data_IF_092180116049
#
_entry.id   IF_092180116049
#
_cell.length_a   1.000
_cell.length_b   1.000
_cell.length_c   1.000
_cell.angle_alpha   90.00
_cell.angle_beta   90.00
_cell.angle_gamma   90.00
#
_symmetry.space_group_name_H-M   'P 1'
#
loop_
_entity.id
_entity.type
_entity.pdbx_description
1 polymer ?
#
# COMPACT_ATOMS: atom_id res chain seq x y z
N UNK A 1 7.30 -73.94 17.56
CA UNK A 1 7.39 -72.42 18.17
C UNK A 1 7.05 -71.26 17.18
N UNK A 2 5.89 -71.03 16.91
CA UNK A 2 5.75 -69.66 16.49
C UNK A 2 5.75 -68.69 16.66
N UNK A 3 6.08 -67.57 16.36
CA UNK A 3 6.53 -66.25 16.97
C UNK A 3 6.10 -65.40 15.74
N UNK A 4 4.62 -64.84 16.27
CA UNK A 4 3.83 -64.04 15.18
C UNK A 4 4.13 -62.49 15.40
N UNK A 5 4.98 -61.77 14.16
CA UNK A 5 5.53 -60.34 15.00
C UNK A 5 4.54 -59.55 14.20
N UNK A 6 3.67 -58.61 15.48
CA UNK A 6 2.73 -57.88 15.10
C UNK A 6 3.30 -56.52 14.74
N UNK A 7 3.62 -56.18 13.49
CA UNK A 7 3.07 -54.90 12.89
C UNK A 7 2.42 -53.95 13.24
N UNK A 8 2.80 -52.89 14.18
CA UNK A 8 1.59 -51.94 14.82
C UNK A 8 1.90 -51.24 13.87
N UNK A 9 1.30 -50.49 12.78
CA UNK A 9 1.43 -49.84 12.22
C UNK A 9 0.72 -47.94 12.62
N UNK A 10 1.70 -47.43 12.95
CA UNK A 10 1.21 -45.92 13.44
C UNK A 10 0.92 -45.24 12.41
N UNK A 11 -0.60 -45.35 11.96
CA UNK A 11 -0.91 -44.17 11.09
C UNK A 11 -0.60 -42.38 11.56
N UNK A 12 0.70 -42.22 11.27
CA UNK A 12 0.65 -40.82 11.33
C UNK A 12 -0.60 -39.83 10.67
N UNK A 13 -1.27 -39.40 11.37
CA UNK A 13 -2.44 -38.12 11.01
C UNK A 13 -1.89 -37.47 10.46
N UNK A 14 -1.01 -37.04 9.41
CA UNK A 14 -1.12 -36.02 9.04
C UNK A 14 -1.98 -34.71 8.69
N UNK A 15 -2.09 -33.84 9.06
CA UNK A 15 -3.05 -33.12 9.11
C UNK A 15 -2.31 -31.93 7.78
N UNK A 16 -4.02 -32.11 7.17
CA UNK A 16 -3.76 -31.27 5.84
C UNK A 16 -2.89 -30.10 6.00
N UNK A 17 -1.69 -29.68 5.13
CA UNK A 17 -0.96 -28.80 5.19
C UNK A 17 -1.65 -27.08 4.90
N UNK A 18 -2.85 -26.78 4.55
CA UNK A 18 -3.67 -25.91 4.71
C UNK A 18 -4.08 -25.42 6.56
N UNK A 19 -4.14 -26.78 7.02
CA UNK A 19 -4.64 -26.46 8.36
C UNK A 19 -4.16 -25.67 9.50
N UNK A 20 -2.94 -25.67 9.19
CA UNK A 20 -1.85 -25.50 10.07
C UNK A 20 -1.76 -24.08 10.40
N UNK A 21 -1.81 -23.18 9.18
CA UNK A 21 -1.62 -21.88 8.74
C UNK A 21 -2.62 -21.25 9.63
N UNK A 22 -4.04 -21.55 9.04
CA UNK A 22 -5.35 -21.32 9.48
C UNK A 22 -5.40 -21.33 11.07
N UNK A 23 -4.63 -22.38 11.61
CA UNK A 23 -4.89 -23.02 13.32
C UNK A 23 -3.96 -21.63 14.00
N UNK A 24 -2.67 -21.41 13.44
CA UNK A 24 -2.25 -20.49 14.03
C UNK A 24 -2.22 -18.54 13.62
N UNK A 25 -3.01 -18.91 12.74
CA UNK A 25 -3.72 -17.36 12.42
C UNK A 25 -4.81 -17.29 13.74
N UNK A 26 -5.62 -18.25 13.81
CA UNK A 26 -6.70 -18.40 14.96
C UNK A 26 -5.72 -18.03 16.28
N UNK A 27 -5.23 -18.38 16.84
CA UNK A 27 -4.10 -17.93 17.63
C UNK A 27 -3.90 -17.00 17.90
N UNK A 28 -3.07 -16.26 17.17
CA UNK A 28 -2.46 -14.70 16.67
C UNK A 28 -3.70 -13.85 16.83
N UNK A 29 -5.20 -14.12 16.33
CA UNK A 29 -6.31 -13.20 16.36
C UNK A 29 -7.21 -13.50 17.77
N UNK A 30 -6.84 -14.17 18.33
CA UNK A 30 -7.73 -14.55 19.76
C UNK A 30 -6.54 -13.94 20.39
N UNK A 31 -5.50 -13.12 20.69
CA UNK A 31 -4.39 -12.65 20.98
C UNK A 31 -4.34 -10.64 20.57
N UNK A 32 -4.74 -10.67 19.33
CA UNK A 32 -4.74 -8.93 18.84
C UNK A 32 -6.45 -8.98 18.26
N UNK A 33 -6.50 -9.62 17.72
CA UNK A 33 -8.15 -8.92 17.43
C UNK A 33 -9.66 -9.21 17.72
N UNK A 34 -9.42 -9.82 18.41
CA UNK A 34 -10.65 -10.53 18.82
C UNK A 34 -11.36 -9.65 20.18
N UNK A 35 -10.54 -8.61 20.61
CA UNK A 35 -11.44 -7.57 21.95
C UNK A 35 -12.01 -6.52 20.58
N UNK A 36 -11.72 -6.34 19.36
CA UNK A 36 -12.34 -5.70 18.59
C UNK A 36 -13.19 -5.71 17.81
N UNK A 37 -13.05 -6.88 17.17
CA UNK A 37 -13.46 -7.94 16.16
C UNK A 37 -14.66 -9.13 16.42
N UNK A 38 -14.60 -9.33 17.61
CA UNK A 38 -15.49 -10.24 18.21
C UNK A 38 -14.83 -11.80 17.92
N UNK A 39 -15.14 -12.51 18.68
CA UNK A 39 -14.53 -14.19 18.67
C UNK A 39 -14.68 -14.61 17.61
N UNK A 40 -15.51 -14.62 16.71
CA UNK A 40 -15.31 -15.04 15.46
C UNK A 40 -15.31 -14.03 13.83
N UNK A 41 -14.66 -13.35 14.29
CA UNK A 41 -14.86 -11.99 13.15
C UNK A 41 -16.55 -11.52 12.85
N UNK A 42 -17.14 -11.65 13.93
CA UNK A 42 -18.71 -10.69 13.85
C UNK A 42 -18.82 -10.01 14.40
N UNK A 43 -17.35 -8.91 14.24
CA UNK A 43 -17.76 -7.44 14.38
C UNK A 43 -18.17 -7.36 16.37
N UNK A 44 -17.97 -6.02 16.92
CA UNK A 44 -18.59 -5.61 18.06
C UNK A 44 -18.91 -4.27 18.09
N UNK A 45 -20.26 -4.18 18.41
CA UNK A 45 -20.78 -2.77 18.35
C UNK A 45 -20.09 -1.37 18.77
N UNK A 46 -20.16 -0.49 18.22
CA UNK A 46 -19.73 0.58 18.86
C UNK A 46 -20.07 1.16 20.37
N UNK A 47 -21.50 0.84 20.79
CA UNK A 47 -21.63 1.19 21.87
C UNK A 47 -21.43 0.48 23.43
N UNK A 48 -20.49 -0.82 23.33
CA UNK A 48 -19.81 -1.38 24.30
C UNK A 48 -17.96 -0.59 24.39
N UNK A 49 -17.88 -0.19 25.82
CA UNK A 49 -16.59 0.50 26.18
C UNK A 49 -15.59 0.37 25.66
N UNK A 50 -15.36 -0.97 25.72
CA UNK A 50 -14.36 -1.84 25.70
C UNK A 50 -13.89 -2.07 23.89
N UNK A 51 -13.48 -0.96 22.97
CA UNK A 51 -13.35 -1.70 21.72
C UNK A 51 -14.55 -1.99 20.86
N UNK A 52 -14.80 -1.48 19.31
CA UNK A 52 -14.91 -1.62 18.58
C UNK A 52 -14.91 -2.05 17.43
N UNK A 53 -15.22 -2.29 16.52
CA UNK A 53 -14.39 -3.46 14.88
C UNK A 53 -15.86 -4.04 14.01
N UNK A 54 -15.68 -3.52 13.06
CA UNK A 54 -16.97 -4.00 12.55
C UNK A 54 -16.12 -5.73 12.04
N UNK A 55 -17.56 -6.23 11.25
CA UNK A 55 -17.08 -7.91 10.77
C UNK A 55 -15.69 -7.50 10.25
N UNK A 56 -15.60 -9.22 9.97
CA UNK A 56 -14.49 -9.32 8.99
C UNK A 56 -14.98 -10.49 8.73
N UNK A 57 -16.27 -10.56 8.73
CA UNK A 57 -16.75 -11.80 7.68
C UNK A 57 -16.74 -11.42 6.28
N UNK A 58 -16.27 -11.88 5.69
CA UNK A 58 -16.28 -11.51 3.65
C UNK A 58 -15.74 -10.49 3.44
N UNK A 59 -14.62 -10.00 4.54
CA UNK A 59 -13.92 -9.35 3.63
C UNK A 59 -12.65 -9.85 3.06
N UNK A 60 -12.26 -11.35 2.84
CA UNK A 60 -11.35 -11.83 2.60
C UNK A 60 -10.26 -11.34 2.96
N UNK A 61 -9.16 -12.00 1.65
CA UNK A 61 -7.72 -11.84 1.82
C UNK A 61 -7.57 -10.74 1.54
N UNK A 62 -7.97 -10.21 0.56
CA UNK A 62 -7.99 -8.26 0.01
C UNK A 62 -7.50 -7.73 1.46
N UNK A 63 -8.45 -7.46 2.12
CA UNK A 63 -8.89 -6.50 3.46
C UNK A 63 -7.61 -6.86 4.48
N UNK A 64 -7.70 -8.21 4.87
CA UNK A 64 -6.95 -8.32 5.58
C UNK A 64 -5.40 -8.06 5.60
N UNK A 65 -5.16 -8.35 4.03
CA UNK A 65 -3.66 -8.07 3.68
C UNK A 65 -2.87 -7.29 4.01
N UNK A 66 -4.01 -6.10 2.99
CA UNK A 66 -3.58 -4.69 3.06
C UNK A 66 -3.71 -4.30 4.41
N UNK A 67 -4.70 -4.32 5.57
CA UNK A 67 -4.75 -3.61 6.78
C UNK A 67 -3.37 -3.79 7.55
N UNK A 68 -2.97 -5.33 7.29
CA UNK A 68 -1.93 -5.84 7.97
C UNK A 68 -0.42 -5.40 8.10
N UNK A 69 -0.28 -5.08 6.63
CA UNK A 69 1.39 -4.94 5.96
C UNK A 69 1.31 -3.34 5.72
N UNK A 70 -0.08 -2.64 5.70
CA UNK A 70 0.55 -0.99 5.57
C UNK A 70 0.35 -0.70 6.81
N UNK A 71 0.18 -1.56 8.44
CA UNK A 71 0.14 -1.28 9.57
C UNK A 71 -1.05 -0.36 9.77
N UNK A 72 -2.15 -0.77 9.08
CA UNK A 72 -3.02 0.13 9.92
C UNK A 72 -4.00 -0.39 10.88
N UNK A 73 -3.90 -2.00 11.11
CA UNK A 73 -4.26 -2.76 12.21
C UNK A 73 -2.87 -3.30 12.64
N UNK A 74 -3.03 -3.66 14.18
CA UNK A 74 -4.33 -3.26 14.95
C UNK A 74 -4.35 -1.67 15.25
N UNK A 75 -5.27 -1.07 15.62
CA UNK A 75 -5.44 0.26 15.79
C UNK A 75 -4.58 0.62 17.41
N UNK A 76 -3.78 1.28 17.04
CA UNK A 76 -3.54 2.09 18.51
C UNK A 76 -4.29 3.11 19.23
N UNK A 77 -5.48 3.53 18.77
CA UNK A 77 -6.20 4.45 19.26
C UNK A 77 -7.57 4.47 18.34
N UNK A 78 -8.76 4.53 19.47
CA UNK A 78 -9.97 4.32 18.68
C UNK A 78 -10.50 5.69 18.50
N UNK A 79 -11.15 5.95 17.45
CA UNK A 79 -11.95 7.43 17.55
C UNK A 79 -10.82 8.26 16.49
N UNK A 80 -9.77 7.54 16.16
CA UNK A 80 -8.71 9.21 15.08
C UNK A 80 -8.93 8.49 13.92
N UNK A 81 -8.70 9.17 12.96
CA UNK A 81 -8.48 8.66 11.60
C UNK A 81 -7.15 7.37 11.61
N UNK A 82 -7.04 6.58 11.12
CA UNK A 82 -6.14 5.67 11.47
C UNK A 82 -4.80 5.74 10.59
N UNK A 83 -3.76 6.01 11.27
CA UNK A 83 -2.62 6.23 10.03
C UNK A 83 -1.95 5.19 10.09
N UNK A 84 -0.90 4.97 9.34
CA UNK A 84 -0.53 4.13 8.63
C UNK A 84 0.93 3.87 9.93
N UNK A 85 1.25 2.49 10.34
CA UNK A 85 1.78 2.79 11.58
C UNK A 85 2.88 1.49 11.34
N UNK A 86 4.04 1.33 12.31
CA UNK A 86 4.77 0.20 11.92
C UNK A 86 3.75 -1.31 11.93
N UNK A 87 4.03 -1.99 11.04
CA UNK A 87 3.82 -3.61 10.52
C UNK A 87 4.08 -4.13 11.95
N UNK A 88 3.44 -4.80 12.42
CA UNK A 88 3.24 -5.77 13.90
C UNK A 88 3.78 -7.24 13.78
N UNK A 89 3.61 -7.24 12.65
CA UNK A 89 3.46 -8.66 12.49
C UNK A 89 4.72 -9.46 11.33
N UNK A 90 5.51 -10.18 11.92
CA UNK A 90 6.19 -10.99 10.51
C UNK A 90 5.69 -11.88 9.80
N UNK A 91 6.10 -11.65 8.65
CA UNK A 91 5.13 -12.05 6.91
C UNK A 91 4.46 -13.74 7.34
N UNK A 92 5.64 -14.56 8.18
CA UNK A 92 4.77 -15.83 8.42
C UNK A 92 3.11 -15.78 9.16
N UNK A 93 3.45 -14.78 9.67
CA UNK A 93 2.07 -14.52 10.72
C UNK A 93 1.21 -13.08 10.24
N UNK A 94 1.42 -12.99 9.34
CA UNK A 94 0.75 -12.01 8.27
C UNK A 94 -0.27 -12.80 7.61
N UNK A 95 0.15 -14.17 7.00
CA UNK A 95 0.00 -14.87 5.96
C UNK A 95 -1.07 -15.87 6.95
N UNK A 96 -0.46 -16.06 7.93
CA UNK A 96 -1.50 -17.26 8.93
C UNK A 96 -2.34 -16.42 9.32
N UNK A 97 -3.08 -14.94 9.91
CA UNK A 97 -3.79 -14.43 9.78
C UNK A 97 -4.66 -13.99 8.67
N UNK A 98 -4.29 -13.80 7.59
CA UNK A 98 -4.96 -13.70 5.90
C UNK A 98 -5.74 -14.95 5.84
N UNK A 99 -5.19 -15.92 6.15
CA UNK A 99 -5.37 -17.48 5.68
C UNK A 99 -7.10 -17.16 6.92
N UNK A 100 -6.79 -17.24 8.16
CA UNK A 100 -7.83 -17.35 9.29
C UNK A 100 -8.69 -16.80 9.21
N UNK A 101 -8.72 -15.22 8.60
CA UNK A 101 -9.43 -14.11 7.97
C UNK A 101 -10.49 -14.65 7.26
N UNK A 102 -9.82 -15.23 6.10
CA UNK A 102 -10.40 -15.67 4.85
C UNK A 102 -11.21 -17.02 5.12
N UNK A 103 -10.96 -17.58 6.17
CA UNK A 103 -11.43 -18.77 6.26
C UNK A 103 -12.83 -18.77 7.25
N UNK A 104 -12.81 -17.29 7.61
CA UNK A 104 -14.13 -16.89 8.21
C UNK A 104 -15.47 -17.22 7.43
N UNK A 105 -15.67 -16.30 6.46
CA UNK A 105 -16.64 -16.19 4.97
C UNK A 105 -15.78 -15.97 3.96
N UNK A 106 -16.35 -16.54 3.08
CA UNK A 106 -15.93 -16.22 1.41
C UNK A 106 -15.82 -14.87 1.22
N UNK A 107 -14.40 -14.16 1.13
CA UNK A 107 -14.65 -12.89 0.52
C UNK A 107 -13.75 -12.25 -0.65
N UNK A 108 -13.15 -11.58 -1.35
CA UNK A 108 -12.04 -10.85 -1.90
C UNK A 108 -10.60 -11.21 -1.86
N UNK A 109 -10.23 -12.11 -2.35
CA UNK A 109 -9.04 -12.55 -2.92
C UNK A 109 -8.01 -11.01 -3.28
N UNK A 110 -6.67 -11.30 -2.55
CA UNK A 110 -5.49 -10.33 -3.10
C UNK A 110 -5.33 -10.15 -4.59
N UNK A 111 -5.68 -9.21 -5.26
CA UNK A 111 -5.18 -8.78 -6.10
C UNK A 111 -3.69 -9.04 -6.77
N UNK A 112 -3.17 -9.47 -7.94
CA UNK A 112 -2.11 -9.49 -8.70
C UNK A 112 -1.91 -8.83 -10.07
N UNK A 113 -1.42 -6.95 -9.42
CA UNK A 113 -1.13 -6.13 -10.91
C UNK A 113 -0.24 -7.03 -10.89
N UNK A 114 0.24 -6.40 -12.67
CA UNK A 114 1.07 -6.32 -13.25
C UNK A 114 1.07 -5.24 -14.48
N UNK A 115 1.85 -4.12 -13.60
CA UNK A 115 2.42 -3.10 -14.15
C UNK A 115 3.03 -3.09 -15.47
N UNK A 116 3.91 -4.12 -15.39
CA UNK A 116 4.57 -4.02 -16.83
C UNK A 116 4.03 -4.30 -18.13
N UNK A 117 2.33 -4.42 -18.22
CA UNK A 117 1.44 -4.59 -18.84
C UNK A 117 0.13 -3.02 -18.88
N UNK A 118 0.77 -2.29 -18.01
CA UNK A 118 -0.20 -1.11 -17.77
C UNK A 118 0.68 -0.28 -19.29
N UNK A 119 -0.01 0.67 -19.27
CA UNK A 119 0.47 1.90 -20.54
C UNK A 119 0.53 3.09 -19.59
N UNK A 120 1.85 3.53 -19.69
CA UNK A 120 2.42 4.77 -18.95
C UNK A 120 1.34 6.30 -18.85
N UNK A 121 0.86 6.42 -20.25
CA UNK A 121 0.05 7.84 -20.35
C UNK A 121 -1.37 7.55 -20.03
N UNK A 122 -2.14 6.41 -20.32
CA UNK A 122 -3.06 5.91 -19.90
C UNK A 122 -3.09 5.67 -17.93
N UNK A 123 -2.65 5.48 -17.30
CA UNK A 123 -1.99 5.57 -15.92
C UNK A 123 -1.78 7.07 -15.67
N UNK A 124 -1.21 7.84 -16.43
CA UNK A 124 -1.22 9.17 -15.82
C UNK A 124 -2.89 9.56 -15.77
N UNK A 125 -3.58 9.54 -16.66
CA UNK A 125 -4.77 9.94 -17.37
C UNK A 125 -5.56 9.26 -16.05
N UNK A 126 -5.73 8.30 -15.65
CA UNK A 126 -6.70 7.79 -14.54
C UNK A 126 -6.05 8.36 -13.14
N UNK A 127 -5.06 8.52 -13.15
CA UNK A 127 -4.47 8.79 -11.53
C UNK A 127 -4.99 10.38 -11.29
N UNK A 128 -4.52 11.26 -12.84
CA UNK A 128 -4.78 12.59 -12.28
C UNK A 128 -5.80 12.74 -12.56
N UNK A 129 -7.26 11.59 -12.81
CA UNK A 129 -8.61 12.06 -13.15
C UNK A 129 -9.52 10.94 -11.20
N UNK A 130 -8.71 10.36 -11.01
CA UNK A 130 -9.57 9.82 -9.72
C UNK A 130 -8.46 9.97 -8.60
N UNK A 131 -7.23 10.03 -8.60
CA UNK A 131 -6.09 9.96 -7.18
C UNK A 131 -5.40 11.32 -7.00
N UNK A 132 -5.26 12.08 -7.53
CA UNK A 132 -4.55 13.40 -7.95
C UNK A 132 -5.13 14.02 -7.12
N UNK A 133 -6.35 14.27 -6.71
CA UNK A 133 -7.01 15.28 -5.98
C UNK A 133 -6.62 14.94 -4.74
N UNK A 134 -6.29 13.67 -4.14
CA UNK A 134 -6.19 13.92 -2.63
C UNK A 134 -4.38 13.23 -2.85
N UNK A 135 -3.57 12.58 -3.59
CA UNK A 135 -3.02 12.00 -3.30
C UNK A 135 -1.15 13.21 -4.12
N UNK A 136 -1.52 14.39 -4.69
CA UNK A 136 -1.24 14.49 -5.72
C UNK A 136 -0.71 14.21 -7.12
N UNK A 137 -0.21 14.57 -8.21
CA UNK A 137 -0.02 14.09 -9.23
C UNK A 137 0.98 12.99 -9.32
N UNK A 138 2.27 13.77 -8.71
CA UNK A 138 3.58 13.08 -8.62
C UNK A 138 3.56 12.12 -6.99
N UNK A 139 2.30 11.38 -6.87
CA UNK A 139 1.77 10.29 -5.95
C UNK A 139 2.68 11.15 -4.34
N UNK A 140 3.05 12.24 -4.26
CA UNK A 140 3.68 12.25 -2.43
C UNK A 140 2.31 12.42 -1.84
N UNK A 141 1.23 12.43 -1.60
CA UNK A 141 0.27 12.30 -0.63
C UNK A 141 0.11 13.62 -0.13
N UNK A 142 -0.39 14.04 0.68
CA UNK A 142 -0.77 15.33 1.49
C UNK A 142 -1.67 15.54 2.36
N UNK A 143 -2.14 16.60 2.46
CA UNK A 143 -3.49 16.97 3.39
C UNK A 143 -4.92 17.60 2.58
N UNK A 144 -5.68 16.94 2.75
CA UNK A 144 -7.54 17.32 2.10
C UNK A 144 -8.02 17.27 3.16
N UNK A 145 -9.50 18.46 3.11
CA UNK A 145 -10.33 18.25 4.07
C UNK A 145 -11.08 16.72 4.33
N UNK A 146 -10.49 16.54 5.87
CA UNK A 146 -11.06 14.88 6.44
C UNK A 146 -10.16 13.61 6.35
N UNK A 147 -8.97 14.44 5.41
CA UNK A 147 -7.80 13.12 5.41
C UNK A 147 -6.42 13.76 5.36
N UNK A 148 -5.74 12.64 5.43
CA UNK A 148 -4.23 12.81 5.16
C UNK A 148 -4.05 11.68 4.41
N UNK A 149 -4.21 11.35 3.12
CA UNK A 149 -3.51 10.91 1.87
C UNK A 149 -2.22 10.58 2.05
N UNK A 150 -1.38 8.87 2.32
CA UNK A 150 -0.55 8.67 2.40
C UNK A 150 0.59 8.90 0.75
N UNK A 151 1.76 9.45 1.56
CA UNK A 151 2.83 9.06 0.05
C UNK A 151 2.61 7.53 -0.24
N UNK A 152 3.14 7.81 -1.69
CA UNK A 152 2.99 6.16 -2.21
C UNK A 152 4.18 5.53 -2.38
N UNK A 153 5.64 6.61 -2.52
CA UNK A 153 6.66 6.06 -2.39
C UNK A 153 7.05 4.71 -2.15
N UNK A 154 6.70 4.60 -1.36
CA UNK A 154 6.71 3.21 -0.59
C UNK A 154 5.54 2.02 -0.35
N UNK A 155 5.35 2.61 -0.96
CA UNK A 155 3.61 0.98 -1.76
C UNK A 155 4.29 0.00 -2.45
N UNK A 156 4.01 -0.70 -2.16
CA UNK A 156 3.91 -1.91 -3.36
C UNK A 156 2.97 -2.28 -3.96
N UNK A 157 3.02 -2.93 -5.79
CA UNK A 157 1.90 -2.20 -6.45
C UNK A 157 0.73 -3.38 -6.01
N UNK A 158 1.11 -4.42 -5.19
CA UNK A 158 -0.29 -5.00 -4.52
C UNK A 158 -1.17 -4.33 -3.25
N UNK A 159 -0.28 -3.39 -2.93
CA UNK A 159 -0.91 -2.15 -1.66
C UNK A 159 -1.94 -1.22 -2.71
N UNK A 160 -0.79 -0.66 -3.65
CA UNK A 160 -1.62 0.10 -4.39
C UNK A 160 -3.24 -0.55 -5.15
N UNK A 161 -2.95 -1.96 -5.24
CA UNK A 161 -3.94 -2.23 -6.40
C UNK A 161 -5.24 -2.77 -5.41
N UNK A 162 -4.85 -3.19 -4.13
CA UNK A 162 -5.69 -3.21 -2.85
C UNK A 162 -5.85 -2.40 -2.29
N UNK A 163 -5.59 -1.15 -2.12
CA UNK A 163 -6.35 0.29 -1.71
C UNK A 163 -7.16 0.39 -3.11
N UNK A 164 -7.07 0.70 -4.07
CA UNK A 164 -8.22 0.78 -5.03
C UNK A 164 -9.08 -0.01 -5.04
N UNK A 165 -9.18 -1.36 -4.89
CA UNK A 165 -10.62 -2.04 -4.67
C UNK A 165 -11.13 -2.57 -3.20
N UNK A 166 -10.44 -1.68 -2.31
CA UNK A 166 -10.96 -1.73 -0.71
C UNK A 166 -11.45 -0.32 -0.61
N UNK A 167 -11.22 0.83 -0.76
CA UNK A 167 -11.41 1.89 -0.73
C UNK A 167 -11.19 2.70 1.03
N UNK A 168 -10.04 2.23 1.45
CA UNK A 168 -9.65 2.34 2.83
C UNK A 168 -10.34 4.12 3.49
N UNK A 169 -10.96 3.62 4.43
CA UNK A 169 -11.44 5.14 4.84
C UNK A 169 -12.55 5.78 4.27
N UNK A 170 -11.44 7.20 3.62
CA UNK A 170 -12.02 8.30 2.89
C UNK A 170 -11.62 8.15 1.61
N UNK A 171 -10.78 7.12 1.15
CA UNK A 171 -10.45 6.68 -0.29
C UNK A 171 -11.97 6.09 -0.95
N UNK A 172 -12.13 6.87 -1.94
CA UNK A 172 -13.27 6.02 -2.49
C UNK A 172 -12.83 4.58 -3.41
N UNK A 173 -14.00 3.98 -3.66
CA UNK A 173 -13.75 2.22 -3.99
C UNK A 173 -14.01 2.00 -4.95
N UNK A 174 -13.02 1.56 -6.25
CA UNK A 174 -13.35 1.22 -7.60
C UNK A 174 -13.46 0.29 -7.62
N UNK A 175 -14.32 -0.46 -8.27
CA UNK A 175 -14.77 -1.96 -8.71
C UNK A 175 -14.07 -1.89 -9.62
N UNK A 176 -13.93 -3.48 -10.45
CA UNK A 176 -13.86 -3.91 -11.96
C UNK A 176 -14.49 -3.20 -13.05
N UNK A 177 -15.54 -2.77 -12.51
CA UNK A 177 -16.35 -2.30 -13.54
C UNK A 177 -16.55 -0.91 -13.88
N UNK A 178 -15.65 0.07 -12.84
CA UNK A 178 -15.36 1.42 -12.50
C UNK A 178 -13.62 1.46 -13.05
N UNK A 179 -13.16 0.99 -12.57
CA UNK A 179 -11.23 0.95 -12.75
C UNK A 179 -11.25 -0.87 -13.41
N UNK A 180 -11.24 -1.04 -14.42
CA UNK A 180 -10.71 -2.52 -15.24
C UNK A 180 -9.59 -2.67 -14.19
N UNK A 181 -9.02 -4.22 -14.50
CA UNK A 181 -8.01 -4.85 -14.16
C UNK A 181 -6.41 -4.34 -15.38
N UNK A 182 -7.09 -4.27 -16.21
CA UNK A 182 -6.02 -3.44 -17.18
C UNK A 182 -5.67 -1.79 -16.73
N UNK A 183 -6.34 -1.23 -16.32
CA UNK A 183 -6.75 0.08 -16.28
C UNK A 183 -5.83 0.16 -15.01
N UNK A 184 -5.95 -0.85 -14.01
CA UNK A 184 -5.55 -0.74 -12.51
C UNK A 184 -3.66 -1.17 -12.64
N UNK A 185 -3.73 -1.75 -13.63
CA UNK A 185 -2.17 -1.89 -14.42
C UNK A 185 -1.17 -0.97 -14.65
N UNK A 186 -1.99 0.29 -15.18
CA UNK A 186 -1.88 1.54 -16.17
C UNK A 186 -1.24 2.57 -14.77
N UNK A 187 -2.57 2.02 -14.05
CA UNK A 187 -2.25 3.14 -12.50
C UNK A 187 -1.35 2.76 -11.91
N UNK A 188 -0.81 1.57 -11.61
CA UNK A 188 0.32 1.04 -11.17
C UNK A 188 1.31 1.28 -11.87
N UNK A 189 1.78 1.23 -12.60
CA UNK A 189 3.02 1.59 -13.69
C UNK A 189 3.08 3.11 -13.79
N UNK A 190 2.03 3.78 -13.55
CA UNK A 190 2.60 5.67 -13.44
C UNK A 190 2.93 5.40 -11.96
N UNK A 191 2.65 5.03 -10.83
CA UNK A 191 3.21 5.41 -9.60
C UNK A 191 4.40 4.84 -9.75
N UNK A 192 4.50 3.78 -10.35
CA UNK A 192 5.88 3.23 -10.07
C UNK A 192 6.97 4.11 -10.65
N UNK A 193 6.57 4.57 -11.84
CA UNK A 193 7.51 5.63 -12.72
C UNK A 193 7.46 7.59 -11.73
N UNK A 194 6.24 7.08 -10.87
CA UNK A 194 6.74 8.33 -10.18
C UNK A 194 7.76 8.44 -9.79
N UNK A 195 7.69 6.95 -8.92
CA UNK A 195 9.14 6.25 -7.53
C UNK A 195 10.58 7.11 -7.86
N UNK A 196 10.35 6.66 -9.26
CA UNK A 196 11.75 6.76 -10.36
C UNK A 196 11.77 7.47 -11.80
N UNK A 197 11.01 8.66 -11.73
CA UNK A 197 11.21 9.23 -13.00
C UNK A 197 12.05 9.27 -13.82
N UNK A 198 12.24 9.21 -15.37
CA UNK A 198 13.10 9.34 -16.29
C UNK A 198 13.64 10.76 -16.20
N UNK A 199 15.28 11.18 -15.95
CA UNK A 199 15.76 12.41 -16.42
C UNK A 199 15.92 12.53 -18.05
N UNK A 200 15.24 13.58 -18.82
CA UNK A 200 15.75 13.86 -19.82
C UNK A 200 16.94 14.46 -19.81
N UNK A 201 17.85 14.93 -18.55
CA UNK A 201 19.16 15.44 -18.90
C UNK A 201 18.91 16.22 -17.72
N UNK A 202 20.28 16.85 -17.39
CA UNK A 202 20.06 18.02 -16.52
C UNK A 202 20.29 17.13 -15.03
N UNK A 203 20.64 18.15 -13.81
CA UNK A 203 20.81 17.39 -12.21
C UNK A 203 19.87 17.37 -11.78
N UNK A 204 19.23 15.89 -11.30
CA UNK A 204 18.02 15.74 -10.90
C UNK A 204 18.31 16.10 -9.47
N UNK A 205 17.36 17.12 -8.79
CA UNK A 205 18.01 17.52 -7.36
C UNK A 205 16.95 16.78 -6.50
N UNK A 206 17.01 15.29 -6.68
CA UNK A 206 15.59 14.75 -5.85
C UNK A 206 14.54 14.78 -6.59
N UNK A 207 13.94 15.22 -7.75
CA UNK A 207 12.66 15.06 -8.11
C UNK A 207 11.64 16.13 -7.66
N UNK A 208 12.16 17.62 -7.10
CA UNK A 208 11.04 18.15 -6.39
C UNK A 208 10.84 18.63 -6.81
N UNK A 209 10.92 18.99 -8.04
CA UNK A 209 10.03 19.42 -9.07
C UNK A 209 10.16 20.75 -9.90
N UNK A 210 9.64 21.26 -10.87
CA UNK A 210 10.65 22.37 -11.91
C UNK A 210 10.68 23.44 -11.30
N UNK A 211 9.98 23.87 -9.98
CA UNK A 211 10.00 25.43 -9.65
C UNK A 211 11.67 25.58 -8.74
N UNK A 212 11.93 24.57 -7.94
CA UNK A 212 13.26 24.63 -7.23
C UNK A 212 14.21 24.14 -8.21
N UNK A 213 13.93 23.41 -9.24
CA UNK A 213 14.92 23.01 -10.09
C UNK A 213 15.30 24.54 -11.47
N UNK A 214 14.03 24.86 -12.05
CA UNK A 214 13.86 26.34 -12.25
C UNK A 214 14.77 27.80 -11.51
N UNK A 215 14.43 27.95 -10.45
CA UNK A 215 15.50 28.00 -9.39
C UNK A 215 17.11 27.70 -9.64
N UNK A 216 17.24 27.48 -9.42
CA UNK A 216 19.03 26.93 -9.32
C UNK A 216 19.41 26.90 -10.60
N UNK A 217 18.53 26.74 -11.88
CA UNK A 217 19.47 26.96 -13.10
C UNK A 217 19.15 28.63 -13.45
N UNK A 218 17.85 29.61 -13.13
CA UNK A 218 18.29 30.57 -12.68
C UNK A 218 19.13 31.25 -12.17
N UNK A 219 19.74 30.84 -10.74
CA UNK A 219 20.82 31.81 -10.21
C UNK A 219 21.87 31.22 -10.91
N UNK A 220 22.26 30.12 -11.19
CA UNK A 220 23.73 29.23 -11.98
C UNK A 220 23.67 30.53 -13.43
N UNK A 221 22.58 30.52 -14.10
CA UNK A 221 22.66 30.95 -15.25
C UNK A 221 22.38 32.68 -15.16
N UNK A 222 22.05 33.36 -14.22
CA UNK A 222 21.73 34.64 -13.91
C UNK A 222 23.44 35.28 -13.56
N UNK A 223 24.35 34.21 -13.00
CA UNK A 223 25.49 34.69 -12.04
C UNK A 223 26.63 34.35 -13.40
N UNK A 224 26.47 33.29 -13.88
CA UNK A 224 27.26 33.65 -14.64
C UNK A 224 26.96 34.12 -16.57
N UNK A 225 26.16 35.03 -16.67
CA UNK A 225 25.91 36.31 -17.45
C UNK A 225 26.39 37.28 -16.80
N UNK A 226 26.03 37.64 -15.45
CA UNK A 226 26.53 38.61 -14.88
C UNK A 226 28.44 38.53 -14.72
N UNK A 227 28.43 37.45 -14.62
CA UNK A 227 30.55 37.20 -14.45
C UNK A 227 30.90 37.59 -16.04
N UNK A 228 30.01 36.81 -16.94
CA UNK A 228 30.32 37.44 -17.96
C UNK A 228 30.49 38.80 -18.81
N UNK A 229 29.28 39.60 -18.56
CA UNK A 229 29.11 40.83 -18.55
C UNK A 229 30.42 41.75 -18.10
N UNK A 230 30.77 41.77 -17.30
CA UNK A 230 31.79 42.27 -16.09
C UNK A 230 33.18 41.94 -16.56
N UNK A 231 33.43 40.48 -17.35
CA UNK A 231 34.68 40.40 -17.81
C UNK A 231 34.87 41.25 -19.29
N UNK A 232 33.40 41.20 -19.89
CA UNK A 232 33.16 42.06 -21.13
C UNK A 232 33.57 43.55 -20.87
N UNK A 233 32.93 44.18 -19.89
CA UNK A 233 33.26 45.36 -19.60
C UNK A 233 34.64 45.93 -18.91
N UNK A 234 35.36 44.91 -18.61
CA UNK A 234 37.13 45.26 -17.75
C UNK A 234 37.65 45.22 -19.72
N UNK A 235 37.33 44.18 -20.38
CA UNK A 235 37.86 44.19 -21.47
C UNK A 235 38.14 45.69 -22.36
N UNK A 236 36.48 46.46 -22.83
CA UNK A 236 36.52 47.25 -23.26
C UNK A 236 37.57 48.68 -22.63
N UNK A 237 36.95 48.82 -21.46
CA UNK A 237 37.71 49.94 -20.58
C UNK A 237 39.39 49.89 -21.00
N UNK A 238 39.91 48.90 -21.38
CA UNK A 238 41.38 48.71 -21.16
C UNK A 238 41.94 48.95 -22.92
N UNK A 239 41.29 48.90 -23.73
CA UNK A 239 41.05 49.04 -25.26
C UNK A 239 41.01 50.97 -25.42
#
# INVERSE_FOLDING_TARGET
MRIAAILVAAAVLAAPAAAAPVQQGKGLYGQYCITCHGANGEGVAKARRRGYGPSLRGVGALAADFYLRTGYMPLHHLGRQPRRSRVLFGEAQIRALVAYVSSLKKGPTIPTPHPERGNLSEGLALFTDHCAGCHQVVAQGGVVSGALPPPLENATDTQIAEAVRIGPYVMPRFSTKAISDEQLNSIVHYVDYTKHPDNSGGWALGDIGPVPEGLVAWFIAGAALVALCLIIGERTKRE
#
